data_IF_774105285304
#
_entry.id   IF_774105285304
#
_cell.length_a   1.000
_cell.length_b   1.000
_cell.length_c   1.000
_cell.angle_alpha   90.00
_cell.angle_beta   90.00
_cell.angle_gamma   90.00
#
_symmetry.space_group_name_H-M   'P 1'
#
loop_
_entity.id
_entity.type
_entity.pdbx_description
1 polymer ?
#
# COMPACT_ATOMS: atom_id res chain seq x y z
N UNK A 1 -13.83 30.17 4.95
CA UNK A 1 -12.68 31.25 5.05
C UNK A 1 -11.82 31.13 4.50
N UNK A 2 -11.24 31.99 3.77
CA UNK A 2 -9.90 32.00 2.67
C UNK A 2 -8.92 32.54 3.57
N UNK A 3 -7.64 31.60 3.38
CA UNK A 3 -6.69 31.76 4.23
C UNK A 3 -5.35 31.47 3.51
N UNK A 4 -4.22 32.61 3.63
CA UNK A 4 -2.95 32.48 2.55
C UNK A 4 -2.21 31.89 3.88
N UNK A 5 -1.15 30.58 3.18
CA UNK A 5 0.07 30.30 3.93
C UNK A 5 0.90 29.93 3.03
N UNK A 6 1.94 30.22 3.21
CA UNK A 6 3.36 29.98 2.97
C UNK A 6 3.84 28.76 2.79
N UNK A 7 3.99 28.54 1.33
CA UNK A 7 4.40 26.48 1.28
C UNK A 7 5.55 26.28 2.36
N UNK A 8 6.67 27.57 2.49
CA UNK A 8 7.66 27.02 3.44
C UNK A 8 7.47 28.43 4.84
N UNK A 9 7.87 27.72 6.08
CA UNK A 9 7.41 28.61 7.09
C UNK A 9 8.19 30.08 7.33
N UNK A 10 10.01 29.92 6.86
CA UNK A 10 11.15 30.51 6.80
C UNK A 10 11.17 31.67 5.29
N UNK A 11 11.32 30.64 4.35
CA UNK A 11 11.49 30.66 2.47
C UNK A 11 10.74 31.42 2.05
N UNK A 12 9.24 31.00 2.36
CA UNK A 12 8.31 32.06 1.78
C UNK A 12 8.43 32.05 0.41
N UNK A 13 8.34 31.32 -0.31
CA UNK A 13 8.58 30.89 -1.78
C UNK A 13 7.39 31.25 -2.42
N UNK A 14 6.22 30.61 -2.40
CA UNK A 14 4.98 30.54 -2.70
C UNK A 14 3.89 30.96 -1.64
N UNK A 15 2.73 31.93 -1.78
CA UNK A 15 1.55 31.90 -1.21
C UNK A 15 0.67 30.95 -1.63
N UNK A 16 0.45 30.09 -0.79
CA UNK A 16 -0.97 29.13 -1.17
C UNK A 16 -2.15 30.18 -0.70
N UNK A 17 -2.72 29.62 -1.21
CA UNK A 17 -5.04 29.74 -0.94
C UNK A 17 -5.51 28.70 -0.58
N UNK A 18 -6.03 28.90 0.78
CA UNK A 18 -6.34 27.79 1.03
C UNK A 18 -8.05 27.98 1.62
N UNK A 19 -9.13 27.65 1.23
CA UNK A 19 -10.79 27.32 1.87
C UNK A 19 -10.42 26.46 2.89
N UNK A 20 -10.72 27.26 3.94
CA UNK A 20 -11.07 25.96 4.87
C UNK A 20 -12.44 26.16 4.96
N UNK A 21 -13.15 24.91 5.41
CA UNK A 21 -14.33 25.47 6.07
C UNK A 21 -15.11 24.46 7.26
N UNK A 22 -15.37 25.42 8.54
CA UNK A 22 -15.15 24.33 9.30
C UNK A 22 -17.03 24.12 9.24
N UNK A 23 -17.19 22.91 9.81
CA UNK A 23 -18.68 22.20 10.13
C UNK A 23 -19.13 22.01 11.92
N UNK A 24 -19.68 22.05 12.21
CA UNK A 24 -19.96 21.68 13.47
C UNK A 24 -21.28 20.54 13.09
N UNK A 25 -20.76 19.39 14.24
CA UNK A 25 -21.96 17.70 13.78
C UNK A 25 -23.32 18.83 14.66
N UNK A 26 -24.43 18.48 13.55
CA UNK A 26 -25.81 19.26 14.33
C UNK A 26 -26.04 17.91 15.73
N UNK A 27 -25.63 17.01 15.71
CA UNK A 27 -25.75 16.42 17.53
C UNK A 27 -24.51 16.00 18.01
N UNK A 28 -24.75 15.39 19.44
CA UNK A 28 -23.14 15.21 20.16
C UNK A 28 -22.32 14.01 18.91
N UNK A 29 -22.70 13.44 17.86
CA UNK A 29 -22.18 12.41 17.75
C UNK A 29 -21.41 13.13 16.85
N UNK A 30 -20.12 12.22 16.42
CA UNK A 30 -19.07 12.90 16.01
C UNK A 30 -18.99 13.28 14.54
N UNK A 31 -18.06 14.18 13.88
CA UNK A 31 -18.52 14.97 12.69
C UNK A 31 -17.69 13.93 11.87
N UNK A 32 -18.81 13.12 11.15
CA UNK A 32 -18.11 12.14 10.18
C UNK A 32 -17.59 13.14 9.07
N UNK A 33 -16.64 13.75 8.29
CA UNK A 33 -16.08 13.97 7.04
C UNK A 33 -15.17 13.89 6.90
N UNK A 34 -15.01 14.07 5.05
CA UNK A 34 -13.90 13.57 4.47
C UNK A 34 -13.61 15.02 3.78
N UNK A 35 -12.40 15.43 4.41
CA UNK A 35 -11.74 16.65 2.97
C UNK A 35 -10.74 16.18 1.80
N UNK A 36 -11.00 16.78 1.07
CA UNK A 36 -10.75 16.67 -0.41
C UNK A 36 -10.13 17.38 -0.50
N UNK A 37 -8.31 17.37 -0.47
CA UNK A 37 -7.34 17.87 -1.20
C UNK A 37 -7.29 17.92 -2.68
N UNK A 38 -7.46 19.16 -3.00
CA UNK A 38 -6.33 18.84 -4.75
C UNK A 38 -5.16 20.12 -4.68
N UNK A 39 -4.04 19.76 -4.85
CA UNK A 39 -2.89 20.46 -4.77
C UNK A 39 -2.45 20.37 -6.12
N UNK A 40 -1.96 21.58 -6.83
CA UNK A 40 -1.16 21.63 -8.00
C UNK A 40 -0.13 22.33 -8.03
N UNK A 41 0.85 21.49 -8.20
CA UNK A 41 2.01 22.47 -7.89
C UNK A 41 2.46 22.59 -9.27
N UNK A 42 2.78 24.13 -9.55
CA UNK A 42 3.12 24.00 -11.48
C UNK A 42 4.22 25.40 -11.12
N UNK A 43 5.34 25.11 -12.47
CA UNK A 43 6.42 26.10 -12.80
C UNK A 43 5.95 26.82 -13.10
N UNK A 44 6.17 28.10 -12.91
CA UNK A 44 5.19 29.58 -13.23
C UNK A 44 4.33 29.87 -13.21
N UNK A 45 4.00 31.43 -13.33
CA UNK A 45 2.93 32.74 -12.95
C UNK A 45 1.68 31.68 -13.04
N UNK A 46 1.45 30.84 -13.62
CA UNK A 46 -0.28 30.66 -14.10
C UNK A 46 -0.47 28.91 -13.75
N UNK A 47 -1.70 28.78 -12.70
CA UNK A 47 -2.08 27.90 -12.58
C UNK A 47 -2.39 26.94 -13.95
N UNK A 48 -2.55 25.83 -13.42
CA UNK A 48 -3.36 24.91 -14.47
C UNK A 48 -4.90 24.37 -14.38
N UNK A 49 -5.06 24.75 -13.20
CA UNK A 49 -6.30 24.30 -12.85
C UNK A 49 -7.07 25.60 -12.57
N UNK A 50 -8.27 25.45 -13.72
CA UNK A 50 -9.33 26.47 -13.87
C UNK A 50 -10.45 26.89 -13.12
N UNK A 51 -10.62 25.40 -12.30
CA UNK A 51 -11.97 25.22 -11.84
C UNK A 51 -12.02 23.74 -11.18
N UNK A 52 -12.64 23.60 -9.71
CA UNK A 52 -12.96 22.31 -9.13
C UNK A 52 -14.54 22.13 -8.82
N UNK A 53 -15.07 21.10 -9.24
CA UNK A 53 -16.78 20.83 -8.73
C UNK A 53 -16.25 19.36 -8.08
N UNK A 54 -17.23 19.59 -6.93
CA UNK A 54 -17.73 18.69 -6.04
C UNK A 54 -18.66 17.61 -7.20
N UNK A 55 -18.57 16.47 -7.62
CA UNK A 55 -19.76 15.78 -7.82
C UNK A 55 -20.83 14.69 -7.22
N UNK A 56 -21.81 15.00 -7.51
CA UNK A 56 -22.48 13.96 -6.80
C UNK A 56 -22.04 12.07 -7.29
N UNK A 57 -21.85 11.33 -5.99
CA UNK A 57 -21.62 10.67 -6.44
C UNK A 57 -22.51 9.56 -5.10
N UNK A 58 -22.68 7.76 -5.16
CA UNK A 58 -23.50 7.48 -4.77
C UNK A 58 -22.82 6.69 -3.05
N UNK A 59 -21.42 6.95 -3.18
CA UNK A 59 -20.28 6.35 -2.32
C UNK A 59 -18.80 7.52 -1.97
N UNK A 60 -18.43 7.66 -1.38
CA UNK A 60 -17.17 8.27 -1.33
C UNK A 60 -17.44 9.56 -1.83
N UNK A 61 -16.06 9.89 -2.95
CA UNK A 61 -15.96 11.55 -3.07
C UNK A 61 -15.54 11.38 -4.30
N UNK A 62 -16.04 12.40 -5.10
CA UNK A 62 -15.55 12.90 -6.78
C UNK A 62 -15.38 14.14 -6.77
N UNK A 63 -14.57 14.30 -7.45
CA UNK A 63 -14.36 16.05 -7.78
C UNK A 63 -14.01 16.54 -9.52
N UNK A 64 -14.66 16.97 -9.56
CA UNK A 64 -14.10 17.63 -11.69
C UNK A 64 -13.36 18.74 -11.19
N UNK A 65 -11.74 18.14 -11.89
CA UNK A 65 -10.55 19.23 -12.59
C UNK A 65 -11.15 19.58 -13.99
N UNK A 66 -11.92 20.70 -14.20
CA UNK A 66 -11.25 21.37 -15.23
C UNK A 66 -9.62 22.14 -15.44
N UNK A 67 -9.08 21.53 -16.75
CA UNK A 67 -7.89 22.21 -17.11
C UNK A 67 -8.23 23.00 -18.74
N UNK A 68 -7.51 23.75 -19.13
CA UNK A 68 -7.73 24.37 -20.23
C UNK A 68 -8.06 23.58 -21.36
N UNK A 69 -7.24 22.35 -21.84
CA UNK A 69 -7.19 21.04 -22.44
C UNK A 69 -7.99 19.96 -22.30
N UNK A 70 -8.11 19.51 -20.68
CA UNK A 70 -8.67 18.57 -20.50
C UNK A 70 -9.47 18.71 -19.03
N UNK A 71 -10.39 17.78 -18.88
CA UNK A 71 -11.32 17.38 -17.85
C UNK A 71 -10.59 16.09 -17.07
N UNK A 72 -10.52 16.15 -15.75
CA UNK A 72 -10.17 15.08 -15.08
C UNK A 72 -11.10 14.64 -13.82
N UNK A 73 -11.34 13.77 -14.00
CA UNK A 73 -12.98 13.11 -13.08
C UNK A 73 -12.24 11.98 -11.96
N UNK A 74 -11.96 12.70 -10.91
CA UNK A 74 -10.94 11.88 -9.59
C UNK A 74 -12.05 11.35 -8.77
N UNK A 75 -11.84 10.14 -8.27
CA UNK A 75 -12.83 9.79 -7.51
C UNK A 75 -12.22 8.61 -6.37
N UNK A 76 -12.92 9.19 -5.13
CA UNK A 76 -11.94 8.32 -4.20
C UNK A 76 -12.75 8.02 -2.92
N UNK A 77 -13.08 6.37 -2.73
CA UNK A 77 -13.78 5.36 -1.24
C UNK A 77 -13.05 4.34 -1.05
N UNK A 78 -13.42 4.25 -0.09
CA UNK A 78 -12.34 3.46 0.89
C UNK A 78 -13.38 1.89 1.11
N UNK A 79 -14.43 2.26 0.54
CA UNK A 79 -15.27 0.69 0.90
C UNK A 79 -15.36 -0.70 -0.63
N UNK A 80 -14.96 -0.19 -1.36
CA UNK A 80 -14.69 -1.27 -2.38
C UNK A 80 -16.50 -1.29 -3.23
N UNK A 81 -17.19 -0.53 -2.75
CA UNK A 81 -18.73 -0.37 -3.76
C UNK A 81 -18.70 0.11 -4.80
N UNK A 82 -19.67 -0.32 -5.47
CA UNK A 82 -19.74 0.07 -6.82
C UNK A 82 -20.76 1.57 -6.95
N UNK A 83 -20.02 2.50 -7.55
CA UNK A 83 -20.37 3.75 -7.55
C UNK A 83 -20.54 4.27 -8.58
N UNK A 84 -21.31 5.32 -9.13
CA UNK A 84 -21.44 5.70 -10.54
C UNK A 84 -21.71 7.51 -10.61
N UNK A 85 -20.86 8.26 -11.37
CA UNK A 85 -21.15 9.45 -11.11
C UNK A 85 -21.23 9.63 -12.90
N UNK A 86 -23.01 10.12 -13.06
CA UNK A 86 -23.80 9.98 -14.26
C UNK A 86 -23.66 11.15 -14.93
N UNK A 87 -23.21 12.06 -15.32
CA UNK A 87 -22.52 13.04 -15.68
C UNK A 87 -21.55 12.86 -16.56
N UNK A 88 -20.84 11.87 -16.22
CA UNK A 88 -20.00 11.45 -17.10
C UNK A 88 -19.63 9.76 -17.83
N UNK A 89 -20.86 9.12 -17.22
CA UNK A 89 -21.29 7.71 -17.68
C UNK A 89 -20.21 6.86 -16.97
N UNK A 90 -19.67 7.04 -15.62
CA UNK A 90 -18.68 6.39 -15.13
C UNK A 90 -19.31 5.37 -13.93
N UNK A 91 -18.64 4.56 -14.34
CA UNK A 91 -19.74 3.54 -13.40
C UNK A 91 -17.69 2.71 -12.29
N UNK A 92 -17.84 2.30 -11.20
CA UNK A 92 -16.66 1.40 -11.18
C UNK A 92 -16.62 1.23 -9.22
N UNK A 93 -15.78 0.39 -8.91
CA UNK A 93 -15.71 -0.29 -7.59
C UNK A 93 -14.69 0.01 -7.01
N UNK A 94 -13.55 0.42 -7.58
CA UNK A 94 -12.30 0.91 -7.22
C UNK A 94 -12.35 2.26 -6.04
N UNK A 95 -11.42 1.70 -5.00
CA UNK A 95 -10.99 3.15 -4.30
C UNK A 95 -10.53 3.89 -4.81
N UNK A 96 -10.17 4.21 -6.03
CA UNK A 96 -9.16 5.36 -6.56
C UNK A 96 -9.13 5.14 -7.29
N UNK A 97 -9.75 6.02 -8.56
CA UNK A 97 -10.13 6.13 -10.15
C UNK A 97 -9.93 7.69 -10.71
N UNK A 98 -9.21 7.59 -11.97
CA UNK A 98 -9.16 8.87 -12.38
C UNK A 98 -9.65 8.43 -14.33
N UNK A 99 -10.22 9.82 -14.45
CA UNK A 99 -10.16 9.60 -16.06
C UNK A 99 -10.20 10.67 -16.51
N UNK A 100 -9.35 11.06 -17.68
CA UNK A 100 -9.23 12.52 -18.29
C UNK A 100 -10.11 12.48 -19.51
N UNK A 101 -11.12 13.75 -19.60
CA UNK A 101 -11.24 13.93 -20.83
C UNK A 101 -10.60 14.73 -21.46
N UNK A 102 -10.29 14.80 -23.10
CA UNK A 102 -10.02 16.09 -23.81
C UNK A 102 -10.75 17.13 -24.22
N UNK A 103 -10.40 18.01 -24.86
CA UNK A 103 -11.11 18.93 -25.14
C UNK A 103 -12.30 18.62 -26.00
N UNK A 104 -12.68 17.75 -26.78
CA UNK A 104 -13.56 17.10 -27.41
C UNK A 104 -14.21 16.20 -26.71
N UNK A 105 -14.35 15.81 -25.31
CA UNK A 105 -14.54 14.54 -24.28
C UNK A 105 -14.15 13.81 -24.70
N UNK A 106 -13.30 13.36 -25.80
CA UNK A 106 -13.08 12.20 -25.53
C UNK A 106 -12.35 11.41 -24.36
N UNK A 107 -12.05 10.33 -24.30
CA UNK A 107 -11.49 9.51 -22.84
C UNK A 107 -9.53 9.50 -23.71
N UNK A 108 -8.88 10.27 -22.89
CA UNK A 108 -7.81 9.88 -23.10
C UNK A 108 -6.68 9.16 -22.04
N UNK A 109 -7.02 9.36 -21.06
CA UNK A 109 -6.49 8.46 -19.91
C UNK A 109 -7.50 8.11 -18.61
N UNK A 110 -7.46 6.78 -18.43
CA UNK A 110 -8.08 5.86 -17.32
C UNK A 110 -7.18 5.49 -16.29
N UNK A 111 -7.05 5.62 -15.16
CA UNK A 111 -6.33 4.93 -13.98
C UNK A 111 -7.35 4.47 -13.05
N UNK A 112 -7.45 2.99 -12.62
CA UNK A 112 -8.17 2.53 -11.18
C UNK A 112 -7.27 1.63 -10.30
N UNK A 113 -7.70 1.74 -9.10
CA UNK A 113 -6.70 0.89 -8.16
C UNK A 113 -7.40 0.14 -6.78
N UNK A 114 -7.31 -0.75 -6.84
CA UNK A 114 -7.78 -1.63 -5.96
C UNK A 114 -9.46 -2.25 -6.24
N UNK A 115 -9.93 -1.68 -7.20
CA UNK A 115 -11.05 -2.82 -7.89
C UNK A 115 -11.31 -3.60 -8.85
N UNK A 116 -12.20 -3.89 -9.30
CA UNK A 116 -12.39 -5.30 -10.57
C UNK A 116 -12.47 -4.28 -11.84
N UNK A 117 -13.16 -3.21 -11.72
CA UNK A 117 -13.32 -2.92 -13.56
C UNK A 117 -13.41 -1.07 -12.83
N UNK A 118 -13.15 -0.64 -14.14
CA UNK A 118 -13.67 1.34 -14.51
C UNK A 118 -14.58 1.06 -15.55
N UNK A 119 -15.70 1.05 -15.88
CA UNK A 119 -16.44 1.92 -16.65
C UNK A 119 -16.31 3.13 -17.19
N UNK A 120 -16.16 3.91 -17.96
CA UNK A 120 -16.64 5.18 -18.39
C UNK A 120 -17.21 4.81 -20.52
N UNK A 121 -18.31 5.53 -20.45
CA UNK A 121 -19.21 5.55 -21.17
C UNK A 121 -19.58 3.48 -21.71
N UNK A 122 -19.16 3.53 -22.73
CA UNK A 122 -19.35 2.17 -23.56
C UNK A 122 -18.06 1.17 -22.97
N UNK A 123 -17.11 1.19 -22.70
CA UNK A 123 -15.70 1.15 -22.35
C UNK A 123 -15.20 0.57 -21.04
N UNK A 124 -15.41 -0.85 -20.89
CA UNK A 124 -15.11 -1.43 -19.60
C UNK A 124 -13.37 -1.41 -19.39
N UNK A 125 -12.69 -1.05 -18.31
CA UNK A 125 -11.36 -1.29 -18.15
C UNK A 125 -11.44 -2.43 -17.08
N UNK A 126 -10.69 -3.40 -16.66
CA UNK A 126 -10.80 -4.98 -15.85
C UNK A 126 -8.95 -4.86 -15.49
N UNK A 127 -8.71 -4.91 -14.31
CA UNK A 127 -8.24 -5.58 -13.50
C UNK A 127 -8.18 -6.25 -12.69
N UNK A 128 -7.12 -7.02 -11.86
CA UNK A 128 -7.27 -8.06 -10.64
C UNK A 128 -6.21 -7.88 -10.11
N UNK A 129 -6.19 -8.12 -8.70
CA UNK A 129 -5.23 -8.27 -7.91
C UNK A 129 -4.53 -9.66 -8.37
N UNK A 130 -3.05 -9.54 -7.52
CA UNK A 130 -2.24 -10.62 -7.94
C UNK A 130 -1.76 -11.45 -6.32
N UNK A 131 -2.42 -12.36 -6.41
CA UNK A 131 -2.55 -13.19 -5.24
C UNK A 131 -1.49 -14.49 -5.43
N UNK A 132 -0.75 -14.85 -4.06
CA UNK A 132 0.53 -16.20 -3.85
C UNK A 132 0.58 -16.28 -2.77
N UNK A 133 1.53 -17.73 -2.38
CA UNK A 133 2.19 -17.98 -1.80
C UNK A 133 3.48 -17.72 -1.16
N UNK A 134 4.37 -17.00 -0.44
CA UNK A 134 5.25 -17.10 -0.15
C UNK A 134 6.18 -18.77 -0.27
N UNK A 135 6.91 -18.97 -1.01
CA UNK A 135 7.78 -20.45 -1.15
C UNK A 135 8.96 -20.76 -0.55
N UNK A 136 9.39 -19.52 -0.99
CA UNK A 136 10.93 -19.10 -0.45
C UNK A 136 11.13 -17.52 -0.04
N UNK A 137 12.36 -17.01 0.61
CA UNK A 137 12.89 -16.15 1.22
C UNK A 137 14.45 -16.02 1.43
N UNK A 138 14.96 -15.46 0.39
CA UNK A 138 16.62 -14.89 0.61
C UNK A 138 16.39 -13.62 1.39
N UNK A 139 16.25 -13.58 2.23
CA UNK A 139 16.26 -12.20 3.72
C UNK A 139 17.24 -11.65 3.48
N UNK A 140 18.61 -11.99 2.55
CA UNK A 140 19.75 -11.05 2.61
C UNK A 140 19.39 -10.58 1.87
N UNK A 141 19.36 -11.31 0.35
CA UNK A 141 19.23 -10.38 -1.05
C UNK A 141 18.32 -9.37 -1.40
N UNK A 142 16.97 -9.89 -0.46
CA UNK A 142 15.87 -8.81 -0.47
C UNK A 142 14.66 -9.36 -1.31
N UNK A 143 15.36 -11.03 -1.65
CA UNK A 143 14.87 -12.04 -2.51
C UNK A 143 13.37 -12.88 -2.03
N UNK A 144 12.34 -13.35 -2.97
CA UNK A 144 11.38 -14.41 -2.44
C UNK A 144 10.93 -14.90 -3.65
N UNK A 145 10.66 -15.44 -3.51
CA UNK A 145 9.55 -17.00 -4.47
C UNK A 145 7.98 -16.83 -3.95
N UNK A 146 7.11 -17.18 -5.22
CA UNK A 146 6.00 -16.61 -4.88
C UNK A 146 5.25 -17.69 -6.17
N UNK A 147 4.80 -18.55 -5.02
CA UNK A 147 3.28 -19.07 -5.70
C UNK A 147 2.46 -18.63 -5.75
N UNK A 148 1.95 -18.17 -7.24
CA UNK A 148 1.28 -17.36 -7.95
C UNK A 148 -0.53 -18.27 -7.84
N UNK A 149 -1.59 -17.98 -7.59
CA UNK A 149 -2.66 -18.41 -7.68
C UNK A 149 -3.75 -18.68 -8.67
N UNK A 150 -2.95 -17.77 -9.65
CA UNK A 150 -3.56 -18.20 -11.35
C UNK A 150 -2.36 -17.39 -12.17
N UNK A 151 -2.49 -17.68 -13.32
CA UNK A 151 -1.94 -16.84 -14.39
C UNK A 151 -1.70 -15.27 -14.53
N UNK A 152 -0.84 -14.84 -14.40
CA UNK A 152 -0.81 -13.57 -13.96
C UNK A 152 -0.50 -13.00 -16.32
N UNK A 153 -0.83 -11.83 -16.44
CA UNK A 153 -0.84 -11.01 -18.06
C UNK A 153 -0.18 -9.76 -17.22
N UNK A 154 1.25 -9.28 -18.49
CA UNK A 154 1.20 -8.45 -17.98
C UNK A 154 2.90 -8.66 -16.73
N UNK A 155 3.68 -6.90 -16.82
CA UNK A 155 4.66 -7.27 -16.03
C UNK A 155 4.37 -6.28 -14.97
N UNK A 156 4.98 -6.04 -13.77
CA UNK A 156 4.61 -5.74 -12.25
C UNK A 156 6.25 -4.93 -11.95
N UNK A 157 5.48 -3.32 -12.45
CA UNK A 157 6.37 -2.39 -12.43
C UNK A 157 7.05 -2.08 -10.89
N UNK A 158 8.52 -1.57 -10.98
CA UNK A 158 9.23 -1.41 -9.95
C UNK A 158 8.37 0.04 -9.09
N UNK A 159 8.39 -0.01 -7.69
CA UNK A 159 7.54 0.92 -7.02
C UNK A 159 6.37 0.24 -6.84
N UNK A 160 5.77 -0.76 -7.59
CA UNK A 160 4.65 -1.89 -7.10
C UNK A 160 4.47 -1.93 -5.46
N UNK A 161 3.45 -1.78 -4.65
CA UNK A 161 3.53 -2.45 -3.33
C UNK A 161 2.63 -3.65 -3.11
N UNK A 162 3.74 -4.53 -2.77
CA UNK A 162 3.22 -6.06 -2.27
C UNK A 162 2.84 -5.90 -0.87
N UNK A 163 1.75 -6.52 -0.37
CA UNK A 163 1.29 -6.57 0.73
C UNK A 163 1.41 -8.19 1.26
N UNK A 164 2.24 -8.35 2.31
CA UNK A 164 2.20 -9.89 2.79
C UNK A 164 1.19 -9.78 4.04
N UNK A 165 0.91 -10.57 4.56
CA UNK A 165 0.05 -11.35 5.56
C UNK A 165 0.07 -12.60 6.16
N UNK A 166 0.29 -12.57 7.29
CA UNK A 166 0.03 -14.15 7.77
C UNK A 166 -0.95 -13.36 9.18
N UNK A 167 -1.04 -14.56 9.78
CA UNK A 167 -1.94 -15.17 11.14
C UNK A 167 -1.70 -13.86 11.95
N UNK A 168 -1.27 -13.07 11.99
CA UNK A 168 -0.20 -12.27 13.42
C UNK A 168 -0.16 -10.89 12.77
N UNK A 169 0.21 -10.66 11.56
CA UNK A 169 0.20 -9.10 11.13
C UNK A 169 -0.24 -8.79 9.53
N UNK A 170 0.26 -7.69 9.09
CA UNK A 170 -0.14 -7.26 7.77
C UNK A 170 1.38 -6.69 7.39
N UNK A 171 2.18 -6.68 6.64
CA UNK A 171 3.41 -5.77 5.96
C UNK A 171 3.04 -5.36 4.21
N UNK A 172 3.89 -4.43 4.33
CA UNK A 172 3.95 -3.98 2.66
C UNK A 172 5.17 -3.51 2.53
N UNK A 173 5.88 -3.99 1.11
CA UNK A 173 7.15 -3.95 0.05
C UNK A 173 7.02 -3.34 -0.88
N UNK A 174 7.33 -2.00 -0.73
CA UNK A 174 7.96 -1.44 -2.56
C UNK A 174 8.56 -2.68 -2.90
N UNK A 175 8.09 -3.29 -4.33
CA UNK A 175 8.74 -3.91 -5.27
C UNK A 175 10.07 -3.22 -5.68
N UNK A 176 11.40 -3.56 -6.13
CA UNK A 176 12.02 -3.23 -7.09
C UNK A 176 12.40 -3.50 -8.04
N UNK A 177 12.42 -5.64 -8.03
CA UNK A 177 12.41 -6.18 -9.46
C UNK A 177 11.38 -6.91 -9.48
N UNK A 178 10.73 -7.56 -10.06
CA UNK A 178 9.60 -9.10 -10.38
C UNK A 178 9.68 -10.02 -11.87
N UNK A 179 9.68 -10.79 -11.61
CA UNK A 179 10.06 -11.47 -12.96
C UNK A 179 9.18 -12.68 -12.81
N UNK A 180 8.36 -13.25 -13.44
CA UNK A 180 7.20 -14.06 -14.02
C UNK A 180 7.73 -15.31 -14.90
N UNK A 181 7.88 -16.48 -14.49
CA UNK A 181 8.09 -17.48 -15.35
C UNK A 181 7.12 -18.82 -14.62
N UNK A 182 6.37 -18.89 -15.61
CA UNK A 182 4.83 -19.66 -15.44
C UNK A 182 4.08 -19.37 -14.17
N UNK A 183 4.07 -19.85 -13.22
CA UNK A 183 3.03 -19.60 -12.09
C UNK A 183 3.83 -19.33 -11.21
N UNK A 184 5.33 -18.98 -11.24
CA UNK A 184 6.38 -18.47 -9.94
C UNK A 184 6.51 -17.19 -10.19
N UNK A 185 6.62 -16.09 -9.33
CA UNK A 185 7.00 -14.80 -9.31
C UNK A 185 8.41 -14.98 -8.39
N UNK A 186 9.28 -14.36 -9.04
CA UNK A 186 10.37 -14.09 -8.44
C UNK A 186 10.26 -12.70 -8.10
N UNK A 187 10.30 -11.95 -6.78
CA UNK A 187 10.66 -10.69 -6.44
C UNK A 187 11.56 -10.39 -5.33
N UNK A 188 12.37 -9.29 -6.19
CA UNK A 188 12.93 -8.48 -4.87
C UNK A 188 12.61 -7.04 -4.83
N UNK A 189 12.18 -6.92 -3.24
CA UNK A 189 12.03 -5.86 -2.49
C UNK A 189 12.70 -4.53 -2.32
N UNK A 190 12.23 -3.42 -2.69
CA UNK A 190 13.76 -2.24 -2.57
C UNK A 190 13.67 -1.58 -0.94
N UNK A 191 13.04 -2.54 0.09
CA UNK A 191 13.62 -2.70 1.08
C UNK A 191 14.39 -3.46 1.74
N UNK A 192 14.52 -3.62 3.09
CA UNK A 192 15.21 -4.83 3.65
C UNK A 192 14.69 -5.67 4.45
N UNK A 193 14.81 -7.14 3.90
CA UNK A 193 13.48 -8.14 4.65
C UNK A 193 14.00 -8.26 5.90
N UNK A 194 15.05 -8.18 6.28
CA UNK A 194 15.95 -8.16 7.51
C UNK A 194 15.75 -7.01 8.45
N UNK A 195 15.37 -7.12 9.80
CA UNK A 195 14.67 -6.07 10.52
C UNK A 195 15.30 -5.90 11.88
N UNK A 196 16.17 -7.33 12.31
CA UNK A 196 16.27 -7.39 13.69
C UNK A 196 17.29 -8.71 13.74
N UNK A 197 18.18 -8.43 14.41
CA UNK A 197 19.58 -9.39 14.84
C UNK A 197 19.16 -9.22 16.99
N UNK A 198 19.07 -10.43 17.02
CA UNK A 198 18.69 -11.22 18.63
C UNK A 198 20.13 -11.47 19.14
N UNK A 199 20.40 -11.45 20.29
CA UNK A 199 21.75 -12.21 20.88
C UNK A 199 20.88 -13.03 21.40
N UNK A 200 20.48 -14.20 21.88
CA UNK A 200 20.60 -14.92 22.74
C UNK A 200 21.38 -15.71 23.55
N UNK A 201 20.67 -15.74 25.06
CA UNK A 201 21.56 -16.45 26.44
C UNK A 201 21.02 -17.63 26.53
N UNK A 202 19.59 -18.07 26.41
CA UNK A 202 19.23 -19.19 27.48
C UNK A 202 17.95 -19.86 26.08
N UNK A 203 18.18 -20.73 25.47
CA UNK A 203 17.09 -21.20 24.35
C UNK A 203 16.47 -22.54 24.83
N UNK A 204 15.11 -22.92 24.80
CA UNK A 204 14.52 -23.67 24.41
C UNK A 204 13.51 -23.29 23.14
N UNK A 205 12.68 -24.86 23.22
CA UNK A 205 11.52 -24.69 21.82
C UNK A 205 10.66 -23.96 22.10
N UNK A 206 10.56 -23.27 23.59
CA UNK A 206 9.02 -22.38 23.36
C UNK A 206 9.50 -20.76 23.85
N UNK A 207 10.83 -20.65 23.69
CA UNK A 207 11.48 -19.34 24.40
C UNK A 207 12.76 -19.11 24.07
N UNK A 208 13.30 -18.22 23.43
CA UNK A 208 14.55 -17.51 23.70
C UNK A 208 14.76 -16.51 24.00
N UNK A 209 15.27 -16.79 25.59
CA UNK A 209 16.16 -15.54 25.97
C UNK A 209 17.11 -14.33 25.65
N UNK A 210 16.75 -13.19 25.54
CA UNK A 210 17.88 -12.17 25.21
C UNK A 210 18.30 -11.18 26.07
N UNK A 211 19.56 -10.73 26.18
CA UNK A 211 19.46 -9.52 26.56
C UNK A 211 20.18 -8.43 25.78
N UNK A 212 19.58 -8.45 24.02
CA UNK A 212 19.20 -7.67 23.34
C UNK A 212 18.21 -6.82 23.96
N UNK A 213 18.01 -5.50 23.79
CA UNK A 213 17.04 -4.53 24.23
C UNK A 213 16.20 -4.10 22.86
N UNK A 214 14.63 -4.70 23.13
CA UNK A 214 13.85 -4.49 21.68
C UNK A 214 13.19 -3.29 22.09
N UNK A 215 13.00 -2.15 21.95
CA UNK A 215 11.98 -1.03 22.32
C UNK A 215 11.10 -1.20 21.48
N UNK A 216 10.84 -1.64 20.39
CA UNK A 216 9.88 -1.91 19.67
C UNK A 216 9.30 -3.33 19.16
N UNK A 217 9.23 -3.74 20.93
CA UNK A 217 8.64 -5.41 21.29
C UNK A 217 7.80 -5.93 20.45
N UNK A 218 6.60 -4.96 20.27
CA UNK A 218 5.29 -4.96 19.85
C UNK A 218 4.90 -5.21 18.45
N UNK A 219 6.35 -4.70 17.50
CA UNK A 219 6.32 -4.72 15.98
C UNK A 219 6.77 -5.64 15.62
N UNK A 220 7.54 -6.81 16.55
CA UNK A 220 7.96 -7.73 15.84
C UNK A 220 6.83 -8.95 15.63
N UNK A 221 5.94 -9.14 16.63
CA UNK A 221 4.93 -9.52 16.11
C UNK A 221 4.61 -10.46 15.44
N UNK A 222 4.91 -12.03 14.64
CA UNK A 222 4.85 -12.33 13.64
C UNK A 222 5.80 -12.43 12.52
N UNK A 223 6.96 -11.72 12.69
CA UNK A 223 8.34 -11.91 12.38
C UNK A 223 8.78 -13.45 11.72
N UNK A 224 9.36 -13.74 10.95
CA UNK A 224 10.13 -14.87 11.15
C UNK A 224 11.21 -15.24 11.95
N UNK A 225 12.25 -16.14 12.32
CA UNK A 225 13.22 -16.15 13.20
C UNK A 225 13.84 -16.82 12.02
N UNK A 226 15.07 -16.51 12.21
CA UNK A 226 16.37 -17.09 11.24
C UNK A 226 17.11 -17.59 12.18
N UNK A 227 18.15 -18.45 11.54
CA UNK A 227 19.31 -19.28 12.46
C UNK A 227 20.31 -18.18 11.82
N UNK A 228 21.61 -18.37 12.26
CA UNK A 228 23.22 -18.07 11.53
C UNK A 228 23.07 -18.23 9.95
N UNK A 229 22.44 -18.77 9.55
CA UNK A 229 22.52 -19.27 8.09
C UNK A 229 20.98 -18.95 7.48
N UNK A 230 20.77 -18.29 7.80
CA UNK A 230 19.35 -17.28 7.09
C UNK A 230 17.86 -18.49 6.86
N UNK A 231 17.93 -19.61 7.93
CA UNK A 231 17.12 -20.57 7.74
C UNK A 231 15.85 -20.27 9.27
N UNK A 232 14.94 -20.30 8.30
CA UNK A 232 13.54 -20.19 8.83
C UNK A 232 13.53 -20.91 10.35
N UNK A 233 13.57 -21.24 12.00
CA UNK A 233 13.66 -21.60 12.90
C UNK A 233 12.40 -21.45 13.45
N UNK A 234 11.58 -20.72 13.24
CA UNK A 234 10.01 -19.81 13.90
C UNK A 234 9.01 -18.77 13.64
N UNK A 235 7.69 -18.85 14.00
CA UNK A 235 7.38 -17.65 13.81
C UNK A 235 6.79 -16.51 15.25
N UNK A 236 7.81 -15.50 15.17
CA UNK A 236 7.43 -15.10 16.74
C UNK A 236 6.09 -14.35 17.23
N UNK A 237 5.55 -14.66 17.87
CA UNK A 237 4.01 -14.32 18.73
C UNK A 237 3.88 -13.43 19.23
N UNK A 238 5.32 -12.89 20.57
CA UNK A 238 5.18 -11.99 21.55
C UNK A 238 6.57 -11.87 21.95
N UNK A 239 7.21 -10.38 22.53
CA UNK A 239 8.09 -10.42 23.23
C UNK A 239 8.23 -10.03 24.51
N UNK A 240 8.34 -10.35 25.38
CA UNK A 240 8.00 -10.67 26.79
C UNK A 240 8.74 -11.06 27.54
N UNK A 241 9.67 -10.42 29.11
CA UNK A 241 10.09 -10.63 29.99
C UNK A 241 11.77 -10.96 29.27
N UNK A 242 12.39 -9.83 28.68
CA UNK A 242 13.48 -10.02 27.65
C UNK A 242 13.93 -11.52 26.74
N UNK A 243 12.47 -12.36 26.55
CA UNK A 243 11.76 -13.41 25.78
C UNK A 243 11.65 -12.97 24.49
N UNK A 244 11.87 -14.06 23.52
CA UNK A 244 10.78 -14.15 22.13
C UNK A 244 10.26 -15.44 22.42
N UNK A 245 8.99 -15.29 22.23
CA UNK A 245 8.14 -16.28 22.40
C UNK A 245 7.40 -16.86 21.09
N UNK A 246 7.87 -17.77 20.71
CA UNK A 246 7.29 -18.05 19.49
C UNK A 246 5.83 -18.44 19.39
N UNK A 247 5.31 -18.93 18.35
CA UNK A 247 4.07 -19.08 17.78
C UNK A 247 3.88 -20.45 18.43
N UNK A 248 4.77 -21.27 18.09
CA UNK A 248 4.83 -22.47 18.42
C UNK A 248 5.75 -23.53 18.34
N UNK A 249 5.95 -24.36 18.41
CA UNK A 249 7.28 -24.81 18.87
C UNK A 249 8.48 -24.43 17.72
N UNK A 250 9.80 -23.90 18.18
CA UNK A 250 10.80 -23.81 16.76
C UNK A 250 11.64 -25.25 16.15
N UNK A 251 11.21 -25.06 14.75
CA UNK A 251 11.75 -26.36 14.26
C UNK A 251 12.88 -26.53 14.77
N UNK A 252 13.65 -25.29 15.15
CA UNK A 252 15.19 -25.62 15.49
C UNK A 252 15.77 -24.96 16.80
N UNK A 253 16.37 -25.55 17.91
CA UNK A 253 16.79 -24.49 19.09
C UNK A 253 18.13 -24.20 18.94
N UNK A 254 18.37 -22.53 18.83
CA UNK A 254 19.63 -22.03 18.42
C UNK A 254 20.56 -22.25 19.91
N UNK A 255 22.30 -22.60 19.77
CA UNK A 255 22.77 -22.77 20.90
C UNK A 255 22.57 -21.37 21.94
N UNK A 256 22.86 -21.57 22.89
CA UNK A 256 22.91 -20.34 24.18
C UNK A 256 24.30 -19.64 23.51
N UNK A 257 23.49 -18.10 23.63
CA UNK A 257 24.91 -17.80 22.84
C UNK A 257 25.10 -17.20 21.45
N UNK A 258 24.12 -17.70 21.02
CA UNK A 258 23.84 -17.85 19.21
C UNK A 258 23.24 -16.52 19.12
N UNK A 259 23.48 -15.93 17.75
CA UNK A 259 22.81 -14.85 17.12
C UNK A 259 21.38 -15.49 16.14
N UNK A 260 19.99 -14.84 16.36
CA UNK A 260 19.07 -15.10 15.61
C UNK A 260 18.53 -13.74 15.10
N UNK A 261 18.39 -13.84 13.86
CA UNK A 261 17.99 -12.86 12.87
C UNK A 261 16.51 -12.98 12.75
N UNK A 262 16.15 -11.62 12.61
CA UNK A 262 14.39 -11.34 12.06
C UNK A 262 13.81 -11.02 11.03
N UNK A 263 13.14 -12.29 9.98
CA UNK A 263 12.93 -11.16 8.72
C UNK A 263 11.34 -10.62 9.07
N UNK A 264 11.24 -10.20 8.28
CA UNK A 264 10.10 -9.52 8.06
C UNK A 264 9.19 -10.19 6.98
N UNK A 265 9.17 -11.18 6.46
CA UNK A 265 8.61 -11.81 5.14
C UNK A 265 9.34 -13.56 5.51
N UNK A 266 7.68 -14.70 5.83
CA UNK A 266 8.08 -15.92 6.20
C UNK A 266 7.65 -16.82 4.88
N UNK A 267 8.23 -18.11 5.11
CA UNK A 267 7.49 -19.03 3.97
C UNK A 267 6.34 -19.49 4.65
N UNK A 268 5.36 -19.32 3.67
CA UNK A 268 3.97 -19.48 4.07
C UNK A 268 3.44 -18.30 4.37
N UNK A 269 3.86 -17.10 4.14
CA UNK A 269 2.73 -15.69 4.21
C UNK A 269 2.32 -15.71 2.87
N UNK A 270 0.89 -15.08 2.87
CA UNK A 270 0.59 -14.82 1.77
C UNK A 270 0.29 -13.28 1.50
N UNK A 271 0.62 -13.25 0.00
CA UNK A 271 1.50 -12.11 -0.85
C UNK A 271 -0.08 -11.26 -1.55
N UNK A 272 -0.30 -10.30 -1.91
CA UNK A 272 -1.13 -9.63 -2.47
C UNK A 272 -0.47 -8.31 -2.96
N UNK A 273 -0.30 -7.94 -4.69
CA UNK A 273 -0.37 -6.31 -5.65
C UNK A 273 -1.85 -6.62 -5.65
N UNK A 274 -2.44 -5.44 -5.20
CA UNK A 274 -3.76 -5.05 -5.21
C UNK A 274 -4.03 -4.49 -6.89
N UNK A 275 -5.47 -4.60 -7.46
CA UNK A 275 -5.29 -4.17 -8.57
C UNK A 275 -4.99 -2.68 -8.79
N UNK A 276 -4.56 -2.83 -10.16
CA UNK A 276 -4.20 -1.50 -10.73
C UNK A 276 -4.41 -1.80 -12.49
N UNK A 277 -5.13 -0.60 -12.89
CA UNK A 277 -5.18 -0.41 -14.53
C UNK A 277 -4.38 0.89 -14.86
N UNK A 278 -3.51 1.20 -16.29
CA UNK A 278 -3.52 2.39 -16.59
C UNK A 278 -3.47 2.40 -17.81
N UNK A 279 -4.41 2.83 -18.82
CA UNK A 279 -4.35 3.29 -20.16
C UNK A 279 -3.97 4.88 -20.61
N UNK A 280 -3.80 5.39 -21.70
CA UNK A 280 -3.36 6.48 -22.16
C UNK A 280 -3.61 6.27 -23.62
N UNK A 281 -4.05 7.35 -24.36
CA UNK A 281 -4.77 7.22 -26.10
C UNK A 281 -3.20 7.14 -26.85
#
# INVERSE_FOLDING_TARGET
MMADAWNKPRAKNYLLKYLITRRKSISDKPLKSTFIGVMEPFSGDKPLINALRKLPVSHGAAVEVLRPDATDVVMSDTTNIVKAIAGYQIETDAHAAVVTFGRGGATERVFFSDGSYLKVRDRIFRARAISGIVTHVDAKNRRMTIALEGKIAGRIEPGTIAHFTNALRKTEHPVHLATIAANVLTLETKDDLLVGKVHTVHNSADSLVTDTNLPFAPLYTGVTLLDAQFEPIGVLKSVSDHALKPAGNLKRIPADGADVWISNIGVGDRMQIKARFEWER
#
